data_IF_636875672960
#
_entry.id   IF_636875672960
#
_cell.length_a   1.000
_cell.length_b   1.000
_cell.length_c   1.000
_cell.angle_alpha   90.00
_cell.angle_beta   90.00
_cell.angle_gamma   90.00
#
_symmetry.space_group_name_H-M   'P 1'
#
loop_
_entity.id
_entity.type
_entity.pdbx_description
1 polymer ?
#
# COMPACT_ATOMS: atom_id res chain seq x y z
N UNK A 1 1.96 13.65 -17.92
CA UNK A 1 1.92 15.09 -16.64
C UNK A 1 1.45 13.98 -15.70
N UNK A 2 1.94 13.36 -14.38
CA UNK A 2 1.16 12.30 -13.55
C UNK A 2 0.50 14.03 -12.39
N UNK A 3 -0.78 13.56 -12.01
CA UNK A 3 -1.12 14.08 -10.65
C UNK A 3 -1.59 13.30 -9.43
N UNK A 4 -1.66 13.65 -8.24
CA UNK A 4 -2.38 12.53 -6.88
C UNK A 4 -3.60 12.17 -7.63
N UNK A 5 -4.17 11.30 -6.98
CA UNK A 5 -5.41 11.17 -6.97
C UNK A 5 -6.29 11.59 -5.71
N UNK A 6 -7.47 11.64 -5.64
CA UNK A 6 -8.31 12.31 -4.96
C UNK A 6 -8.80 11.00 -3.88
N UNK A 7 -8.96 11.41 -2.05
CA UNK A 7 -9.65 10.56 -1.59
C UNK A 7 -11.40 11.20 -1.72
N UNK A 8 -11.95 9.95 -2.00
CA UNK A 8 -11.60 8.54 -1.91
C UNK A 8 -11.16 8.05 -3.26
N UNK A 9 -9.95 7.22 -3.21
CA UNK A 9 -9.71 6.15 -4.89
C UNK A 9 -10.23 4.83 -4.88
N UNK A 10 -10.87 5.07 -5.90
CA UNK A 10 -10.98 2.97 -5.72
C UNK A 10 -11.01 2.62 -7.38
N UNK A 11 -10.03 1.72 -7.50
CA UNK A 11 -9.53 1.19 -8.89
C UNK A 11 -10.93 0.50 -9.36
N UNK A 12 -11.04 0.38 -10.88
CA UNK A 12 -12.44 -0.14 -11.44
C UNK A 12 -12.61 -1.43 -10.98
N UNK A 13 -13.90 -1.90 -11.04
CA UNK A 13 -14.09 -3.31 -10.43
C UNK A 13 -13.69 -4.12 -11.79
N UNK A 14 -13.44 -3.88 -13.15
CA UNK A 14 -12.59 -4.51 -13.82
C UNK A 14 -11.36 -5.82 -13.77
N UNK A 15 -10.65 -4.20 -12.84
CA UNK A 15 -9.21 -4.26 -12.79
C UNK A 15 -9.18 -5.26 -11.26
N UNK A 16 -9.86 -5.61 -11.08
CA UNK A 16 -10.27 -6.10 -9.32
C UNK A 16 -9.90 -7.62 -9.10
N UNK A 17 -8.74 -7.95 -8.90
CA UNK A 17 -8.82 -10.00 -8.71
C UNK A 17 -10.37 -10.44 -7.78
N UNK A 18 -10.67 -9.51 -7.34
CA UNK A 18 -11.91 -9.85 -6.78
C UNK A 18 -12.74 -9.00 -5.97
N UNK A 19 -14.01 -9.01 -5.10
CA UNK A 19 -14.59 -8.28 -4.47
C UNK A 19 -13.63 -7.50 -3.02
N UNK A 20 -13.70 -6.57 -3.29
CA UNK A 20 -12.98 -5.51 -2.06
C UNK A 20 -13.32 -5.90 -0.95
N UNK A 21 -12.36 -6.19 0.17
CA UNK A 21 -12.62 -6.34 1.44
C UNK A 21 -13.45 -5.54 2.22
N UNK A 22 -14.35 -5.74 2.84
CA UNK A 22 -15.48 -5.05 3.91
C UNK A 22 -14.30 -4.30 4.93
N UNK A 23 -15.32 -3.44 5.93
CA UNK A 23 -14.01 -2.86 6.90
C UNK A 23 -14.62 -4.19 8.28
N UNK A 24 -15.58 -5.32 8.35
CA UNK A 24 -15.36 -6.11 9.10
C UNK A 24 -14.77 -7.27 8.60
N UNK A 25 -14.36 -7.56 7.16
CA UNK A 25 -13.39 -8.28 6.89
C UNK A 25 -12.43 -8.34 7.11
N UNK A 26 -11.42 -6.76 7.07
CA UNK A 26 -10.72 -6.04 7.61
C UNK A 26 -10.13 -6.69 9.19
N UNK A 27 -11.30 -5.69 9.74
CA UNK A 27 -10.89 -6.15 11.51
C UNK A 27 -11.28 -7.13 11.61
N UNK A 28 -11.31 -8.44 11.38
CA UNK A 28 -11.79 -9.55 11.65
C UNK A 28 -10.75 -10.80 11.40
N UNK A 29 -10.19 -10.37 10.22
CA UNK A 29 -8.62 -10.95 10.05
C UNK A 29 -7.87 -11.46 11.19
N UNK A 30 -7.37 -12.43 11.15
CA UNK A 30 -6.10 -13.20 12.06
C UNK A 30 -4.80 -13.55 11.49
N UNK A 31 -5.03 -12.96 10.31
CA UNK A 31 -3.36 -12.59 9.83
C UNK A 31 -2.91 -11.82 9.42
N UNK A 32 -1.98 -11.85 10.45
CA UNK A 32 -1.61 -10.41 10.11
C UNK A 32 0.07 -10.43 9.73
N UNK A 33 0.14 -9.32 9.49
CA UNK A 33 1.77 -8.98 8.31
C UNK A 33 2.53 -7.94 9.04
N UNK A 34 1.87 -7.49 9.73
CA UNK A 34 2.55 -6.25 10.30
C UNK A 34 1.87 -5.39 11.34
N UNK A 35 2.37 -5.26 12.79
CA UNK A 35 1.88 -3.92 13.58
C UNK A 35 2.82 -3.51 14.39
N UNK A 36 2.60 -2.05 13.76
CA UNK A 36 3.28 -0.99 14.08
C UNK A 36 2.42 -0.15 15.06
N UNK A 37 3.18 1.14 15.53
CA UNK A 37 2.43 2.06 16.32
C UNK A 37 1.28 2.81 15.13
N UNK A 38 0.49 2.89 15.81
CA UNK A 38 -1.00 3.32 14.87
C UNK A 38 -1.21 2.77 13.90
N UNK A 39 -0.95 1.79 12.95
CA UNK A 39 -0.81 1.05 11.66
C UNK A 39 -0.80 -0.23 11.48
N UNK A 40 -2.15 -0.99 11.23
CA UNK A 40 -1.77 -2.47 10.82
C UNK A 40 -2.05 -2.80 9.50
N UNK A 41 -1.02 -3.82 9.35
CA UNK A 41 -1.23 -4.63 8.07
C UNK A 41 -1.25 -5.88 8.02
N UNK A 42 -2.89 -6.27 7.32
CA UNK A 42 -3.47 -7.48 7.59
C UNK A 42 -3.48 -8.77 6.31
N UNK A 43 -3.70 -9.58 6.08
CA UNK A 43 -4.44 -10.11 4.62
C UNK A 43 -5.72 -10.47 5.19
N UNK A 44 -6.15 -10.15 3.72
CA UNK A 44 -7.85 -10.48 3.87
C UNK A 44 -7.73 -11.49 2.55
N UNK A 45 -8.54 -12.75 2.64
CA UNK A 45 -8.79 -13.44 1.41
C UNK A 45 -7.26 -13.98 1.19
N UNK A 46 -7.97 -14.24 -0.23
CA UNK A 46 -6.20 -14.92 -0.69
C UNK A 46 -5.31 -13.78 -2.16
N UNK A 47 -6.30 -12.38 -1.81
CA UNK A 47 -6.29 -11.40 -2.93
C UNK A 47 -5.55 -10.24 -1.96
N UNK A 48 -5.70 -9.60 -1.00
CA UNK A 48 -5.91 -8.35 -0.71
C UNK A 48 -4.79 -8.32 0.79
N UNK A 49 -3.80 -7.68 0.53
CA UNK A 49 -3.01 -6.72 1.94
C UNK A 49 -3.96 -5.77 2.15
N UNK A 50 -4.24 -5.25 3.38
CA UNK A 50 -4.96 -3.97 3.90
C UNK A 50 -4.10 -3.33 4.61
N UNK A 51 -3.66 -1.96 4.49
CA UNK A 51 -2.54 -1.37 5.59
C UNK A 51 -3.33 -0.33 5.99
N UNK A 52 -3.74 0.00 7.36
CA UNK A 52 -4.69 1.28 8.08
C UNK A 52 -4.36 1.27 9.40
N UNK A 53 -4.60 2.27 9.62
CA UNK A 53 -4.47 3.59 10.83
C UNK A 53 -4.49 4.59 10.74
N UNK A 54 -4.12 5.21 11.62
CA UNK A 54 -3.48 6.44 12.41
C UNK A 54 -2.45 7.12 11.28
N UNK A 55 -1.81 6.04 11.55
CA UNK A 55 -0.27 6.47 10.90
C UNK A 55 0.13 5.83 9.48
N UNK A 56 -0.90 5.37 9.02
CA UNK A 56 -0.75 5.07 7.38
C UNK A 56 -1.05 6.32 6.48
N UNK A 57 -0.46 6.87 5.37
CA UNK A 57 0.17 7.76 4.54
C UNK A 57 -0.27 8.02 3.61
N UNK A 58 -1.07 8.74 3.10
CA UNK A 58 -1.73 8.69 1.52
C UNK A 58 -0.24 8.43 0.46
N UNK A 59 0.54 9.08 0.88
CA UNK A 59 1.76 9.14 -0.02
C UNK A 59 2.12 8.10 -0.06
N UNK A 60 2.12 6.84 0.33
CA UNK A 60 2.24 5.24 -0.10
C UNK A 60 1.67 4.93 -1.08
N UNK A 61 -0.41 5.52 -1.10
CA UNK A 61 -1.28 4.91 -2.12
C UNK A 61 -0.26 5.97 -3.69
N UNK A 62 -0.20 7.33 -2.99
CA UNK A 62 0.02 7.68 -4.77
C UNK A 62 1.53 7.45 -4.93
N UNK A 63 2.49 6.96 -4.42
CA UNK A 63 3.53 6.66 -4.80
C UNK A 63 3.23 4.95 -5.47
N UNK A 64 2.88 3.96 -5.29
CA UNK A 64 2.03 2.68 -5.85
C UNK A 64 1.82 3.48 -6.99
N UNK A 65 1.03 4.10 -7.62
CA UNK A 65 -0.04 4.80 -8.52
C UNK A 65 1.20 5.47 -9.53
N UNK A 66 2.01 6.28 -8.94
CA UNK A 66 3.08 6.73 -9.47
C UNK A 66 3.61 5.75 -9.99
N UNK A 67 4.42 4.72 -9.35
CA UNK A 67 5.32 3.70 -9.87
C UNK A 67 4.26 2.71 -10.92
N UNK A 68 3.40 2.18 -10.66
CA UNK A 68 2.30 1.47 -11.66
C UNK A 68 2.72 2.53 -13.12
N UNK A 69 2.06 3.93 -13.14
CA UNK A 69 2.16 4.93 -13.97
C UNK A 69 3.34 4.81 -14.92
N UNK A 70 4.55 4.76 -14.43
CA UNK A 70 5.52 5.01 -14.89
C UNK A 70 6.40 3.90 -15.29
N UNK A 71 6.38 2.90 -14.22
CA UNK A 71 7.55 1.84 -14.35
C UNK A 71 6.93 0.51 -14.48
N UNK A 72 5.45 0.49 -14.61
CA UNK A 72 4.96 -1.01 -14.83
C UNK A 72 5.36 -1.92 -15.81
N UNK A 73 6.49 -1.33 -16.51
CA UNK A 73 7.32 -1.92 -17.60
C UNK A 73 8.93 -2.89 -17.05
N UNK A 74 9.31 -2.36 -16.40
CA UNK A 74 10.53 -2.20 -14.97
C UNK A 74 10.31 -2.81 -13.99
N UNK A 75 9.06 -2.52 -13.45
CA UNK A 75 9.25 -2.89 -11.74
C UNK A 75 7.92 -3.72 -11.53
N UNK A 76 7.44 -4.81 -11.09
CA UNK A 76 6.50 -5.51 -10.72
C UNK A 76 6.19 -4.92 -9.10
N UNK A 77 5.48 -3.55 -9.25
CA UNK A 77 4.79 -3.01 -7.79
C UNK A 77 3.83 -4.00 -7.40
N UNK A 78 3.46 -3.85 -6.16
CA UNK A 78 2.35 -4.07 -6.08
C UNK A 78 1.20 -2.67 -6.47
N UNK A 79 0.05 -3.52 -6.45
CA UNK A 79 -0.98 -2.37 -6.86
C UNK A 79 -1.99 -1.86 -5.75
N UNK A 80 -2.20 -0.52 -6.27
CA UNK A 80 -3.37 0.02 -5.41
C UNK A 80 -4.66 -0.53 -6.00
N UNK A 81 -5.53 -0.73 -5.04
CA UNK A 81 -6.54 -1.09 -5.42
C UNK A 81 -8.17 -0.01 -4.70
N UNK A 82 -7.41 0.12 -3.46
CA UNK A 82 -8.69 1.13 -3.14
C UNK A 82 -7.63 1.97 -2.02
N UNK A 83 -7.91 3.39 -2.01
CA UNK A 83 -7.33 4.18 -0.89
C UNK A 83 -8.78 4.97 -0.21
N UNK A 84 -8.79 5.35 1.15
CA UNK A 84 -9.87 6.33 1.52
C UNK A 84 -9.28 6.08 2.50
N UNK A 85 -10.59 7.53 3.57
CA UNK A 85 -10.40 7.33 4.79
C UNK A 85 -11.61 6.78 5.63
N UNK A 86 -11.91 5.99 6.60
CA UNK A 86 -13.04 6.30 7.63
C UNK A 86 -13.43 7.30 8.09
N UNK A 87 -14.89 7.17 8.92
CA UNK A 87 -15.32 8.11 9.13
C UNK A 87 -14.47 8.84 11.08
N UNK A 88 -13.70 7.57 11.47
CA UNK A 88 -12.90 8.14 12.46
C UNK A 88 -11.33 8.61 12.11
N UNK A 89 -11.52 8.86 10.90
CA UNK A 89 -10.50 9.62 10.50
C UNK A 89 -9.25 8.56 9.74
N UNK A 90 -9.67 7.16 10.14
CA UNK A 90 -8.29 6.13 9.95
C UNK A 90 -8.30 6.05 8.11
N UNK A 91 -7.23 6.14 7.88
CA UNK A 91 -6.96 5.82 6.35
C UNK A 91 -6.82 4.00 6.17
N UNK A 92 -7.08 3.84 5.22
CA UNK A 92 -7.09 2.64 4.21
C UNK A 92 -6.50 2.27 2.87
N UNK A 93 -5.37 1.31 2.88
CA UNK A 93 -4.83 1.07 1.63
C UNK A 93 -5.08 -0.68 1.49
N UNK A 94 -5.82 -0.40 0.27
CA UNK A 94 -6.38 -1.99 -0.10
C UNK A 94 -4.89 -2.23 -1.16
N UNK A 95 -4.62 -3.24 -0.80
CA UNK A 95 -3.23 -3.73 -2.21
C UNK A 95 -3.15 -5.24 -2.29
N UNK A 96 -3.10 -5.26 -3.48
CA UNK A 96 -2.39 -6.63 -3.77
C UNK A 96 -1.36 -6.80 -4.82
N UNK A 97 -0.83 -7.28 -4.68
CA UNK A 97 0.51 -8.41 -5.04
C UNK A 97 0.75 -9.92 -5.68
N UNK A 98 1.60 -10.16 -7.28
CA UNK A 98 1.37 -11.45 -7.21
C UNK A 98 1.59 -12.86 -6.64
N UNK A 99 2.55 -12.06 -6.27
CA UNK A 99 3.31 -13.35 -5.29
C UNK A 99 2.76 -13.25 -3.25
N UNK A 100 2.01 -12.14 -3.22
CA UNK A 100 1.70 -12.34 -1.78
C UNK A 100 2.78 -11.10 -0.57
N UNK A 101 3.01 -11.58 0.18
CA UNK A 101 3.43 -10.70 1.16
C UNK A 101 4.74 -10.88 1.08
N UNK A 102 5.58 -11.57 0.89
CA UNK A 102 7.39 -11.34 0.53
C UNK A 102 7.52 -10.30 -0.08
N UNK A 103 6.85 -9.98 -1.19
CA UNK A 103 7.49 -8.32 -2.22
C UNK A 103 6.53 -7.18 -0.87
N UNK A 104 5.89 -7.32 -0.58
CA UNK A 104 5.28 -6.31 0.49
C UNK A 104 6.03 -6.09 1.76
N UNK A 105 7.00 -6.95 2.43
CA UNK A 105 8.13 -7.08 3.00
C UNK A 105 9.16 -6.36 2.66
N UNK A 106 9.40 -6.37 1.05
CA UNK A 106 10.63 -5.97 0.54
C UNK A 106 10.64 -4.53 0.38
N UNK A 107 9.52 -4.22 -0.22
CA UNK A 107 9.02 -2.59 -0.61
C UNK A 107 8.63 -2.07 1.00
N UNK A 108 7.77 -2.59 1.70
CA UNK A 108 7.96 -2.08 2.75
C UNK A 108 8.40 -2.38 4.06
N UNK A 109 9.35 -2.75 3.99
CA UNK A 109 10.37 -3.58 5.41
C UNK A 109 9.81 -2.92 6.44
N UNK A 110 9.51 -3.82 7.61
CA UNK A 110 9.87 -3.31 8.84
C UNK A 110 10.93 -1.91 9.00
N UNK A 111 10.82 -1.15 9.68
CA UNK A 111 11.75 -0.38 10.22
C UNK A 111 12.31 -0.95 11.12
N UNK A 112 13.69 -1.47 11.07
CA UNK A 112 14.39 -2.11 12.01
C UNK A 112 14.88 -0.67 11.91
N UNK A 113 15.60 -0.42 13.40
CA UNK A 113 16.21 0.88 13.91
C UNK A 113 17.39 -0.01 14.23
N UNK A 114 18.10 0.07 12.80
CA UNK A 114 19.70 -0.69 12.35
C UNK A 114 20.15 -0.03 11.18
N UNK A 115 20.45 1.19 11.48
CA UNK A 115 21.43 1.64 10.14
C UNK A 115 22.35 0.25 9.60
N UNK A 116 21.71 -0.40 8.40
CA UNK A 116 22.74 -0.91 7.40
C UNK A 116 22.20 -0.23 5.78
N UNK A 117 23.00 0.95 5.32
CA UNK A 117 23.24 1.62 3.99
C UNK A 117 22.82 -0.02 3.21
N UNK A 118 21.55 0.14 2.21
CA UNK A 118 22.15 0.33 0.86
C UNK A 118 20.84 0.01 0.57
N UNK A 119 20.43 1.05 -0.96
CA UNK A 119 19.00 1.27 -1.63
C UNK A 119 17.76 1.54 -0.94
N UNK A 120 17.92 2.61 -0.16
CA UNK A 120 16.49 3.66 0.12
C UNK A 120 16.41 4.85 -0.12
N UNK A 121 17.71 5.35 -0.38
CA UNK A 121 18.37 7.17 -0.63
C UNK A 121 18.26 7.24 -2.16
N UNK A 122 17.56 7.24 -2.98
CA UNK A 122 17.45 6.97 -4.34
C UNK A 122 16.34 7.84 -4.73
N UNK A 123 15.44 7.53 -4.23
CA UNK A 123 14.40 8.07 -4.41
C UNK A 123 13.67 9.57 -3.84
N UNK A 124 14.82 10.03 -2.95
CA UNK A 124 14.57 11.53 -2.43
C UNK A 124 15.53 12.75 -2.80
N UNK A 125 16.54 12.73 -3.98
CA UNK A 125 17.04 13.11 -4.34
C UNK A 125 17.55 13.32 -5.18
N UNK A 126 16.47 14.31 -6.81
CA UNK A 126 16.54 14.62 -7.83
C UNK A 126 15.61 14.97 -8.90
N UNK A 127 14.50 15.73 -7.77
CA UNK A 127 13.69 16.64 -9.09
C UNK A 127 14.18 18.11 -8.59
N UNK A 128 15.35 18.56 -9.18
CA UNK A 128 15.88 20.05 -9.24
C UNK A 128 15.72 20.15 -10.61
N UNK A 129 14.75 20.83 -11.58
CA UNK A 129 14.99 21.16 -12.29
C UNK A 129 14.14 22.84 -11.76
#
# INVERSE_FOLDING_TARGET
>A
MWAPVQLPYFRNSEDLPGPLPTKEDIRSSTTFLGDRVAQKMVRVGQHFIVKYGHGASENEGQNLLFVEHHLCTIVHAPRLYAMYRDSDGMLFLIIFTREGYRVAQRIFPPAKGVETETCGTLAKQRVLI
#
